data_IF_351918706189
#
_entry.id   IF_351918706189
#
_cell.length_a   1.000
_cell.length_b   1.000
_cell.length_c   1.000
_cell.angle_alpha   90.00
_cell.angle_beta   90.00
_cell.angle_gamma   90.00
#
_symmetry.space_group_name_H-M   'P 1'
#
loop_
_entity.id
_entity.type
_entity.pdbx_description
1 polymer ?
#
# COMPACT_ATOMS: atom_id res chain seq x y z
N UNK A 1 3.21 -12.32 -18.44
CA UNK A 1 3.45 -10.79 -17.52
C UNK A 1 2.99 -9.42 -18.35
N UNK A 2 2.19 -8.72 -17.61
CA UNK A 2 2.11 -7.35 -18.06
C UNK A 2 3.42 -6.37 -18.15
N UNK A 3 3.85 -6.00 -18.97
CA UNK A 3 5.32 -4.68 -19.09
C UNK A 3 4.56 -3.57 -18.17
N UNK A 4 5.81 -3.58 -17.43
CA UNK A 4 5.64 -2.90 -16.08
C UNK A 4 5.70 -0.93 -16.88
N UNK A 5 6.32 -0.73 -17.69
CA UNK A 5 6.31 0.52 -19.15
C UNK A 5 4.81 0.47 -19.08
N UNK A 6 4.06 -0.15 -19.65
CA UNK A 6 2.47 -0.63 -20.25
C UNK A 6 1.57 -0.39 -19.24
N UNK A 7 1.91 -0.87 -17.63
CA UNK A 7 1.11 -0.18 -16.46
C UNK A 7 1.57 1.02 -16.29
N UNK A 8 2.34 1.28 -15.47
CA UNK A 8 3.22 2.58 -15.66
C UNK A 8 2.17 4.19 -16.65
N UNK A 9 2.12 3.69 -17.54
CA UNK A 9 1.45 4.68 -18.30
C UNK A 9 -0.25 4.54 -18.25
N UNK A 10 -0.70 3.26 -17.97
CA UNK A 10 -2.21 3.21 -17.60
C UNK A 10 -2.56 3.36 -15.98
N UNK A 11 -1.49 3.56 -15.23
CA UNK A 11 -1.34 4.16 -13.59
C UNK A 11 -1.61 5.48 -13.97
N UNK A 12 -0.69 6.13 -15.08
CA UNK A 12 -0.58 8.10 -15.02
C UNK A 12 -2.42 7.89 -16.11
N UNK A 13 -2.49 7.78 -17.07
CA UNK A 13 -3.96 7.33 -17.56
C UNK A 13 -5.04 7.61 -16.69
N UNK A 14 -4.92 6.76 -15.64
CA UNK A 14 -5.73 6.87 -14.68
C UNK A 14 -5.96 8.17 -13.50
N UNK A 15 -4.47 8.18 -13.04
CA UNK A 15 -4.63 9.72 -12.63
C UNK A 15 -5.17 10.79 -13.05
N UNK A 16 -4.97 11.13 -14.44
CA UNK A 16 -5.20 12.11 -15.50
C UNK A 16 -6.69 12.31 -15.49
N UNK A 17 -7.54 11.04 -15.66
CA UNK A 17 -9.17 10.86 -15.64
C UNK A 17 -9.46 10.74 -14.54
N UNK A 18 -9.10 10.78 -13.43
CA UNK A 18 -9.85 10.65 -12.28
C UNK A 18 -9.33 12.48 -11.67
N UNK A 19 -8.70 13.06 -11.70
CA UNK A 19 -8.07 14.13 -11.96
C UNK A 19 -9.45 15.24 -12.41
N UNK A 20 -9.75 14.66 -13.68
CA UNK A 20 -10.32 15.46 -14.58
C UNK A 20 -11.90 15.09 -14.09
N UNK A 21 -12.27 14.63 -13.00
CA UNK A 21 -13.55 14.27 -12.66
C UNK A 21 -13.98 14.76 -11.39
N UNK A 22 -12.58 15.21 -10.87
CA UNK A 22 -12.84 15.93 -9.48
C UNK A 22 -12.76 17.64 -9.85
N UNK A 23 -11.90 17.59 -11.38
CA UNK A 23 -11.48 19.09 -11.75
C UNK A 23 -13.34 19.41 -11.88
N UNK A 24 -13.81 18.92 -13.20
CA UNK A 24 -15.10 19.25 -13.38
C UNK A 24 -16.41 19.22 -11.88
N UNK A 25 -16.33 18.24 -11.24
CA UNK A 25 -17.36 17.95 -10.11
C UNK A 25 -17.19 19.75 -8.94
N UNK A 26 -15.78 19.91 -8.83
CA UNK A 26 -15.52 20.92 -7.87
C UNK A 26 -15.49 22.51 -8.88
N UNK A 27 -15.52 22.70 -9.98
CA UNK A 27 -15.49 23.54 -10.93
C UNK A 27 -14.13 24.21 -10.53
N UNK A 28 -12.89 23.62 -10.89
CA UNK A 28 -11.87 24.19 -10.33
C UNK A 28 -10.55 23.39 -11.11
N UNK A 29 -9.82 23.44 -11.19
CA UNK A 29 -8.60 22.83 -11.27
C UNK A 29 -7.16 22.50 -10.21
N UNK A 30 -7.08 21.42 -10.19
CA UNK A 30 -6.24 20.65 -8.83
C UNK A 30 -4.89 20.62 -9.45
N UNK A 31 -4.15 21.49 -8.86
CA UNK A 31 -2.42 20.95 -9.43
C UNK A 31 -2.60 19.25 -9.56
N UNK A 32 -1.82 18.89 -10.88
CA UNK A 32 -1.34 17.80 -11.20
C UNK A 32 -0.53 17.17 -10.02
N UNK A 33 -0.81 16.27 -8.82
CA UNK A 33 0.22 15.11 -8.63
C UNK A 33 1.66 14.31 -8.99
N UNK A 34 2.87 14.97 -9.35
CA UNK A 34 3.81 13.46 -9.18
C UNK A 34 3.32 12.13 -8.84
N UNK A 35 3.30 11.26 -10.17
CA UNK A 35 3.28 10.06 -9.68
C UNK A 35 5.20 9.14 -9.98
N UNK A 36 5.62 8.48 -8.86
CA UNK A 36 6.36 7.62 -9.35
C UNK A 36 6.21 6.55 -8.62
N UNK A 37 7.51 5.12 -8.78
CA UNK A 37 7.13 4.04 -8.87
C UNK A 37 8.17 3.56 -8.36
N UNK A 38 8.43 4.14 -6.60
CA UNK A 38 9.23 3.81 -5.84
C UNK A 38 9.01 3.11 -4.57
N UNK A 39 7.77 2.92 -4.18
CA UNK A 39 7.57 2.53 -3.21
C UNK A 39 8.08 0.93 -2.92
N UNK A 40 8.53 0.56 -2.02
CA UNK A 40 8.77 -0.96 -1.43
C UNK A 40 7.72 -0.97 -0.31
N UNK A 41 7.99 -2.54 0.02
CA UNK A 41 6.96 -2.86 0.70
C UNK A 41 5.79 -3.73 1.15
N UNK A 42 4.94 -3.52 1.77
CA UNK A 42 3.89 -4.38 1.71
C UNK A 42 2.33 -2.98 1.34
N UNK A 43 2.93 -1.76 1.50
CA UNK A 43 2.07 -1.13 1.13
C UNK A 43 2.02 -0.74 -0.09
N UNK A 44 0.63 -0.55 -0.73
CA UNK A 44 0.28 -0.43 -2.47
C UNK A 44 0.73 0.71 -3.01
N UNK A 45 0.29 1.84 -2.18
CA UNK A 45 0.81 3.49 -2.57
C UNK A 45 0.50 4.05 -1.08
N UNK A 46 1.14 5.18 -1.27
CA UNK A 46 0.85 6.31 -0.34
C UNK A 46 1.32 7.53 -0.93
N UNK A 47 0.40 8.54 -0.18
CA UNK A 47 0.32 9.77 -0.71
C UNK A 47 0.84 10.65 0.53
N UNK A 48 1.70 11.84 -0.03
CA UNK A 48 2.47 13.04 0.62
C UNK A 48 1.87 14.31 -0.07
N UNK A 49 1.15 14.44 1.22
CA UNK A 49 0.07 15.74 0.85
C UNK A 49 0.75 16.77 0.76
N UNK A 50 1.83 17.24 0.78
CA UNK A 50 2.18 18.79 1.19
C UNK A 50 3.30 18.93 0.15
N UNK A 51 4.11 16.87 -0.32
CA UNK A 51 4.82 17.51 -1.32
C UNK A 51 3.88 17.25 -2.70
N UNK A 52 2.19 16.72 -2.75
CA UNK A 52 1.47 16.50 -3.63
C UNK A 52 2.13 15.82 -4.42
N UNK A 53 2.48 14.06 -4.19
CA UNK A 53 2.91 13.18 -4.87
C UNK A 53 2.62 11.83 -4.14
N UNK A 54 2.32 10.97 -5.23
CA UNK A 54 1.87 9.89 -5.16
C UNK A 54 2.94 8.78 -5.45
N UNK A 55 3.17 7.99 -4.25
CA UNK A 55 4.04 7.10 -4.79
C UNK A 55 3.29 5.44 -4.77
N UNK A 56 3.72 4.49 -5.78
CA UNK A 56 3.01 3.52 -5.96
C UNK A 56 4.21 2.37 -5.55
N UNK A 57 3.78 0.85 -5.73
CA UNK A 57 4.70 -0.43 -5.49
C UNK A 57 4.77 -1.03 -6.84
N UNK A 58 5.55 -0.83 -7.16
CA UNK A 58 5.55 -1.58 -9.00
C UNK A 58 6.08 -3.13 -8.72
N UNK A 59 6.03 -3.54 -7.56
CA UNK A 59 5.68 -5.50 -7.29
C UNK A 59 4.46 -5.57 -7.17
N UNK A 60 3.31 -4.85 -6.29
CA UNK A 60 1.96 -4.82 -6.29
C UNK A 60 1.25 -4.80 -7.41
N UNK A 61 1.85 -3.57 -8.28
CA UNK A 61 1.07 -2.82 -9.76
C UNK A 61 1.56 -4.22 -10.75
N UNK A 62 2.41 -4.60 -11.10
CA UNK A 62 2.82 -6.08 -11.68
C UNK A 62 1.68 -7.03 -11.65
N UNK A 63 1.84 -7.54 -10.07
CA UNK A 63 1.11 -8.91 -9.85
C UNK A 63 -0.48 -8.53 -9.87
N UNK A 64 -0.84 -7.29 -10.00
CA UNK A 64 -2.11 -7.17 -9.71
C UNK A 64 -2.84 -6.39 -11.10
N UNK A 65 -1.69 -5.33 -11.46
CA UNK A 65 -2.60 -5.39 -12.94
C UNK A 65 -3.61 -3.87 -13.16
N UNK A 66 -4.60 -4.24 -13.11
CA UNK A 66 -5.87 -3.42 -13.78
C UNK A 66 -6.41 -3.31 -12.54
N UNK A 67 -6.50 -3.69 -11.74
CA UNK A 67 -7.28 -3.92 -10.45
C UNK A 67 -6.46 -3.02 -9.16
N UNK A 68 -5.17 -3.10 -9.76
CA UNK A 68 -4.20 -1.98 -8.81
C UNK A 68 -4.90 -0.82 -9.38
N UNK A 69 -4.52 -0.44 -10.58
CA UNK A 69 -4.94 0.75 -11.49
C UNK A 69 -5.76 1.38 -10.80
N UNK A 70 -6.88 0.30 -10.58
CA UNK A 70 -8.20 1.41 -10.59
C UNK A 70 -8.65 1.43 -8.93
N UNK A 71 -8.07 0.45 -8.34
CA UNK A 71 -8.71 0.85 -6.61
C UNK A 71 -7.41 1.78 -6.45
N UNK A 72 -5.95 1.61 -6.53
CA UNK A 72 -5.14 2.38 -5.68
C UNK A 72 -4.67 3.88 -5.91
N UNK A 73 -4.44 4.12 -7.21
CA UNK A 73 -3.99 5.37 -7.95
C UNK A 73 -5.72 6.48 -7.31
N UNK A 74 -6.92 6.01 -7.73
CA UNK A 74 -7.91 7.12 -7.16
C UNK A 74 -8.12 6.56 -5.94
N UNK A 75 -7.21 6.07 -4.64
CA UNK A 75 -7.69 6.43 -3.44
C UNK A 75 -5.73 7.31 -2.79
N UNK A 76 -4.87 6.85 -3.64
CA UNK A 76 -3.82 8.22 -3.27
C UNK A 76 -4.49 9.66 -3.85
N UNK A 77 -4.89 9.12 -4.55
CA UNK A 77 -4.99 10.80 -5.12
C UNK A 77 -6.27 11.62 -4.37
N UNK A 78 -7.52 10.50 -3.90
CA UNK A 78 -8.37 11.40 -3.11
C UNK A 78 -7.63 11.78 -1.72
N UNK A 79 -6.82 11.42 -1.29
CA UNK A 79 -6.12 12.23 -0.19
C UNK A 79 -5.60 13.16 -0.56
N UNK A 80 -5.00 13.89 -1.71
CA UNK A 80 -4.30 14.56 -2.27
C UNK A 80 -5.50 15.93 -2.42
N UNK A 81 -6.93 15.29 -3.27
CA UNK A 81 -7.95 16.38 -3.60
C UNK A 81 -8.37 16.16 -2.16
N UNK A 82 -8.37 15.78 -1.09
CA UNK A 82 -8.97 16.03 0.63
C UNK A 82 -8.09 17.31 0.49
N UNK A 83 -7.05 17.03 0.74
CA UNK A 83 -5.85 17.99 1.53
C UNK A 83 -5.61 19.06 0.40
N UNK A 84 -6.05 19.16 -0.26
CA UNK A 84 -6.04 20.41 -1.25
C UNK A 84 -7.56 21.34 -1.28
N UNK A 85 -8.73 20.40 -1.08
CA UNK A 85 -9.89 21.33 -0.91
C UNK A 85 -10.56 21.21 0.58
N UNK A 86 -10.12 20.90 1.38
CA UNK A 86 -10.18 20.72 2.97
C UNK A 86 -8.88 21.05 4.12
N UNK A 87 -8.06 21.15 3.73
CA UNK A 87 -6.76 20.98 4.81
C UNK A 87 -6.59 19.80 5.44
N UNK A 88 -6.20 19.55 6.03
CA UNK A 88 -5.47 18.20 7.05
C UNK A 88 -7.42 18.23 7.76
N UNK A 89 -7.62 16.81 7.31
CA UNK A 89 -8.67 16.29 8.27
C UNK A 89 -8.16 14.84 8.62
N UNK A 90 -9.18 13.89 9.08
CA UNK A 90 -8.63 12.66 9.71
C UNK A 90 -8.65 11.88 7.94
N UNK A 91 -7.91 10.89 7.86
CA UNK A 91 -7.76 10.32 6.98
C UNK A 91 -8.78 9.23 6.62
N UNK A 92 -9.25 8.82 5.78
CA UNK A 92 -10.39 7.93 5.75
C UNK A 92 -11.91 8.57 6.26
N UNK A 93 -11.70 9.21 6.73
CA UNK A 93 -13.00 10.03 7.44
C UNK A 93 -14.05 10.23 5.82
N UNK A 94 -15.09 10.92 6.22
CA UNK A 94 -16.21 10.94 5.68
C UNK A 94 -15.73 12.03 4.62
N UNK A 95 -14.94 13.33 4.64
CA UNK A 95 -14.56 13.94 2.87
C UNK A 95 -13.84 12.91 2.08
N UNK A 96 -12.83 12.02 2.65
CA UNK A 96 -12.23 10.73 1.49
C UNK A 96 -13.35 10.09 0.98
N UNK A 97 -14.29 9.64 2.18
CA UNK A 97 -15.57 8.33 1.77
C UNK A 97 -16.04 9.51 0.39
N UNK A 98 -16.38 10.58 0.62
CA UNK A 98 -17.07 11.41 -0.37
C UNK A 98 -16.32 11.53 -2.09
N UNK A 99 -15.25 11.94 -1.62
CA UNK A 99 -13.90 12.23 -2.73
C UNK A 99 -14.23 10.97 -3.49
N UNK A 100 -13.92 9.82 -2.65
CA UNK A 100 -13.79 8.30 -3.50
C UNK A 100 -15.33 8.15 -4.42
N UNK A 101 -16.37 8.04 -3.76
CA UNK A 101 -17.56 7.35 -4.12
C UNK A 101 -18.56 8.52 -5.17
N UNK A 102 -18.41 9.94 -4.22
CA UNK A 102 -19.32 10.78 -5.37
C UNK A 102 -18.62 11.21 -6.03
N UNK A 103 -17.17 11.52 -6.01
CA UNK A 103 -16.44 12.28 -7.13
C UNK A 103 -15.87 11.55 -8.01
N UNK A 104 -15.18 10.37 -7.75
CA UNK A 104 -14.09 9.50 -8.68
C UNK A 104 -15.12 8.38 -8.69
N UNK A 105 -16.15 8.24 -8.31
CA UNK A 105 -16.85 6.68 -8.65
C UNK A 105 -16.35 5.37 -8.09
N UNK A 106 -15.75 5.42 -7.35
CA UNK A 106 -14.30 3.83 -7.03
C UNK A 106 -15.13 3.71 -5.23
N UNK A 107 -15.22 2.43 -5.10
CA UNK A 107 -15.54 2.01 -3.51
C UNK A 107 -14.67 2.71 -2.94
N UNK A 108 -14.98 3.32 -1.41
CA UNK A 108 -13.98 3.53 -0.81
C UNK A 108 -13.72 2.30 0.19
N UNK A 109 -12.89 1.93 -0.12
CA UNK A 109 -12.49 0.33 0.23
C UNK A 109 -11.13 0.89 0.91
N UNK A 110 -10.91 1.45 2.27
CA UNK A 110 -9.18 1.47 3.43
C UNK A 110 -8.30 0.89 3.09
N UNK A 111 -8.34 -0.50 3.17
CA UNK A 111 -6.99 -1.71 2.29
C UNK A 111 -7.75 -2.24 1.35
N UNK A 112 -6.53 -2.81 0.73
CA UNK A 112 -6.27 -3.45 -0.42
C UNK A 112 -6.28 -4.60 0.08
N UNK A 113 -6.60 -5.59 -0.71
CA UNK A 113 -7.29 -6.79 -0.63
C UNK A 113 -5.56 -8.07 -1.44
N UNK A 114 -4.77 -7.15 -1.67
CA UNK A 114 -3.27 -7.84 -2.60
C UNK A 114 -2.85 -8.81 -1.72
N UNK A 115 -2.32 -9.79 -1.71
CA UNK A 115 -1.33 -10.79 -1.31
C UNK A 115 0.35 -9.93 -1.50
N UNK A 116 0.80 -9.96 -0.21
CA UNK A 116 1.63 -9.25 -0.22
C UNK A 116 2.85 -10.34 0.23
N UNK A 117 2.45 -11.51 -0.40
CA UNK A 117 4.12 -12.84 -0.14
C UNK A 117 4.81 -12.28 -0.71
N UNK A 118 5.05 -11.57 -1.85
CA UNK A 118 6.19 -11.14 -2.47
C UNK A 118 7.32 -10.47 -2.45
N UNK A 119 6.25 -9.57 -1.37
CA UNK A 119 6.95 -7.98 -0.52
C UNK A 119 7.07 -8.55 0.66
N UNK A 120 6.89 -8.94 1.48
CA UNK A 120 7.04 -9.28 2.62
C UNK A 120 7.99 -10.32 3.52
N UNK A 121 9.06 -9.06 3.86
CA UNK A 121 10.33 -10.19 4.32
C UNK A 121 10.27 -11.00 5.67
N UNK A 122 10.54 -12.31 5.59
CA UNK A 122 10.09 -13.29 6.51
C UNK A 122 11.41 -13.62 6.98
N UNK A 123 11.19 -13.90 8.49
CA UNK A 123 12.73 -14.82 8.83
C UNK A 123 12.08 -15.85 9.19
N UNK A 124 12.87 -17.30 8.87
CA UNK A 124 12.47 -18.55 9.05
C UNK A 124 13.01 -18.55 11.06
N UNK A 125 12.13 -19.07 11.45
CA UNK A 125 12.55 -19.71 13.01
C UNK A 125 11.67 -21.08 13.28
N UNK A 126 12.61 -21.58 14.08
CA UNK A 126 12.52 -23.23 14.31
C UNK A 126 12.36 -23.35 16.21
N UNK A 127 11.29 -24.32 15.92
CA UNK A 127 11.07 -25.03 17.45
C UNK A 127 11.85 -26.49 17.31
N UNK A 128 11.13 -27.39 18.12
CA UNK A 128 11.64 -28.79 18.40
C UNK A 128 10.85 -29.26 17.15
N UNK A 129 9.73 -29.10 16.62
CA UNK A 129 8.84 -29.85 15.50
C UNK A 129 8.19 -29.42 14.05
N UNK A 130 8.52 -27.97 14.16
CA UNK A 130 8.67 -27.42 12.72
C UNK A 130 9.11 -26.00 12.48
N UNK A 131 9.69 -25.37 11.21
CA UNK A 131 9.81 -24.19 10.97
C UNK A 131 8.61 -22.80 10.96
N UNK A 132 8.97 -21.65 11.21
CA UNK A 132 7.85 -20.68 11.78
C UNK A 132 8.82 -19.37 11.00
N UNK A 133 7.60 -19.24 10.24
CA UNK A 133 8.02 -17.60 9.51
C UNK A 133 7.15 -16.49 10.14
N UNK A 134 8.65 -15.79 10.99
CA UNK A 134 8.63 -14.61 11.34
C UNK A 134 8.40 -13.26 10.66
N UNK A 135 7.24 -12.34 10.66
CA UNK A 135 7.18 -10.88 10.29
C UNK A 135 8.30 -10.32 10.72
N UNK A 136 9.11 -8.94 10.53
CA UNK A 136 10.25 -8.44 10.77
C UNK A 136 9.94 -7.63 12.09
N UNK A 137 8.81 -7.53 12.52
CA UNK A 137 7.92 -6.76 13.54
C UNK A 137 8.72 -7.49 14.33
N UNK A 138 7.77 -9.45 14.57
CA UNK A 138 8.35 -9.70 15.65
C UNK A 138 9.68 -10.57 15.57
N UNK A 139 10.17 -10.92 13.79
CA UNK A 139 11.80 -10.75 14.60
C UNK A 139 12.73 -9.33 15.10
N UNK A 140 12.37 -8.76 14.83
CA UNK A 140 12.99 -7.44 15.52
C UNK A 140 12.87 -7.73 16.96
N UNK A 141 11.79 -7.95 17.59
CA UNK A 141 11.18 -7.91 19.12
C UNK A 141 12.05 -8.86 19.50
N UNK A 142 11.93 -10.00 18.71
CA UNK A 142 12.99 -11.55 19.25
C UNK A 142 14.74 -10.23 19.60
N UNK A 143 14.74 -9.69 18.60
CA UNK A 143 16.26 -9.51 18.55
C UNK A 143 16.34 -8.72 19.61
N UNK A 144 15.95 -7.68 20.23
CA UNK A 144 15.92 -6.71 21.32
C UNK A 144 15.56 -7.27 22.31
N UNK A 145 15.28 -8.86 22.72
CA UNK A 145 15.20 -9.07 23.92
C UNK A 145 14.14 -8.66 24.69
N UNK A 146 12.53 -8.26 23.83
CA UNK A 146 12.04 -7.74 24.61
C UNK A 146 10.56 -8.78 24.66
N UNK A 147 10.30 -9.87 24.07
CA UNK A 147 9.56 -10.70 23.88
C UNK A 147 10.00 -12.00 23.29
N UNK A 148 10.00 -13.22 23.93
CA UNK A 148 9.97 -14.21 23.27
C UNK A 148 8.88 -15.28 22.99
N UNK A 149 8.88 -16.12 21.64
CA UNK A 149 7.82 -16.64 21.41
C UNK A 149 7.55 -18.29 20.87
N UNK A 150 6.63 -19.16 21.52
CA UNK A 150 6.71 -20.43 21.57
C UNK A 150 5.79 -21.20 20.77
N UNK A 151 6.24 -22.05 20.31
CA UNK A 151 5.75 -23.14 19.05
C UNK A 151 4.17 -23.14 20.53
N UNK A 152 3.01 -23.13 19.67
CA UNK A 152 1.60 -23.79 20.42
C UNK A 152 1.37 -25.27 20.33
N UNK A 153 2.03 -25.88 19.17
CA UNK A 153 1.64 -27.50 19.42
C UNK A 153 3.09 -27.95 20.54
N UNK A 154 4.70 -27.56 20.35
CA UNK A 154 5.78 -28.58 20.68
C UNK A 154 5.88 -27.76 22.06
N UNK A 155 5.11 -26.42 22.38
CA UNK A 155 5.95 -25.43 23.37
C UNK A 155 7.26 -25.07 23.93
N UNK A 156 8.19 -25.62 22.88
CA UNK A 156 9.53 -25.11 22.89
C UNK A 156 9.56 -23.48 22.20
N UNK A 157 10.60 -22.55 22.55
CA UNK A 157 10.77 -21.41 22.40
C UNK A 157 11.16 -21.25 20.91
N UNK A 158 11.53 -19.78 20.05
CA UNK A 158 11.50 -20.05 18.72
C UNK A 158 12.53 -19.86 18.36
N UNK A 159 13.98 -20.12 18.04
CA UNK A 159 15.20 -19.76 17.42
C UNK A 159 15.32 -19.66 16.11
N UNK A 160 16.31 -18.24 16.29
CA UNK A 160 16.58 -18.19 14.46
C UNK A 160 17.27 -19.14 13.98
N UNK A 161 16.52 -19.65 13.11
CA UNK A 161 16.95 -20.84 11.80
C UNK A 161 18.50 -20.42 11.10
N UNK A 162 19.46 -20.60 11.13
CA UNK A 162 20.53 -20.01 10.37
C UNK A 162 20.63 -20.94 9.42
N UNK A 163 20.84 -20.44 8.78
CA UNK A 163 20.86 -21.23 6.93
C UNK A 163 22.67 -21.65 7.41
N UNK A 164 23.20 -22.32 7.63
CA UNK A 164 24.07 -22.34 7.41
C UNK A 164 24.53 -23.39 5.65
N UNK A 165 25.23 -22.65 5.14
CA UNK A 165 25.53 -23.01 3.43
C UNK A 165 26.15 -24.21 3.29
#
# INVERSE_FOLDING_TARGET
MPDLRILKLQALRQLKQSLEKANKFFNKEFTMPVMNFELRGQKAGVAYLQQNEIRLNPVLLVENGTEFIQQVVPHELAHLLVYQQFGHVQPHGKEWKMMMEQVLGVPAEIYHQFSTASVAKQFPYECGCQTHLLSVRRHNTIQRNQRSYICRKCKQSLRLKNHTE
#
